data_IF_956166677646
#
_entry.id   IF_956166677646
#
_cell.length_a   1.000
_cell.length_b   1.000
_cell.length_c   1.000
_cell.angle_alpha   90.00
_cell.angle_beta   90.00
_cell.angle_gamma   90.00
#
_symmetry.space_group_name_H-M   'P 1'
#
loop_
_entity.id
_entity.type
_entity.pdbx_description
1 polymer ?
#
# COMPACT_ATOMS: atom_id res chain seq x y z
N UNK A 1 -4.39 -15.21 -1.82
CA UNK A 1 -3.43 -14.46 -2.65
C UNK A 1 -2.43 -14.98 -2.96
N UNK A 2 -1.87 -14.04 -4.12
CA UNK A 2 -0.78 -14.32 -4.73
C UNK A 2 0.64 -13.83 -4.39
N UNK A 3 2.22 -14.61 -4.02
CA UNK A 3 2.86 -14.42 -3.56
C UNK A 3 3.85 -14.61 -4.43
N UNK A 4 4.98 -13.22 -5.01
CA UNK A 4 5.94 -13.77 -6.40
C UNK A 4 6.78 -14.50 -5.62
N UNK A 5 7.89 -14.89 -6.69
CA UNK A 5 9.35 -15.57 -6.27
C UNK A 5 10.08 -14.91 -4.94
N UNK A 6 10.84 -15.37 -4.40
CA UNK A 6 11.67 -14.40 -3.56
C UNK A 6 10.99 -13.47 -2.68
N UNK A 7 9.72 -13.32 -2.56
CA UNK A 7 9.62 -12.53 -1.32
C UNK A 7 9.70 -12.74 0.30
N UNK A 8 9.78 -11.50 0.81
CA UNK A 8 10.00 -12.02 1.94
C UNK A 8 8.49 -11.36 2.72
N UNK A 9 7.64 -12.18 3.87
CA UNK A 9 6.81 -11.81 4.47
C UNK A 9 7.39 -12.00 6.26
N UNK A 10 7.42 -10.99 6.77
CA UNK A 10 7.20 -10.72 8.18
C UNK A 10 6.47 -10.94 9.18
N UNK A 11 7.01 -11.52 10.71
CA UNK A 11 5.58 -11.86 11.77
C UNK A 11 4.34 -10.82 11.58
N UNK A 12 3.05 -11.58 12.32
CA UNK A 12 2.17 -10.66 12.21
C UNK A 12 2.02 -9.92 11.13
N UNK A 13 2.38 -10.14 9.59
CA UNK A 13 1.71 -9.78 8.37
C UNK A 13 0.48 -10.45 8.56
N UNK A 14 -1.11 -9.64 8.28
CA UNK A 14 -1.90 -10.09 7.38
C UNK A 14 -1.80 -9.66 6.38
N UNK A 15 -2.45 -10.52 5.14
CA UNK A 15 -2.68 -10.51 3.62
C UNK A 15 -4.00 -10.99 3.34
N UNK A 16 -4.73 -9.99 3.03
CA UNK A 16 -6.56 -10.74 2.95
C UNK A 16 -6.57 -11.43 1.44
N UNK A 17 -7.39 -11.96 1.26
CA UNK A 17 -7.93 -12.78 -0.16
C UNK A 17 -7.41 -12.00 -1.03
N UNK A 18 -7.11 -12.42 -2.48
CA UNK A 18 -6.87 -12.08 -3.60
C UNK A 18 -5.56 -10.91 -3.96
N UNK A 19 -5.46 -10.61 -2.58
CA UNK A 19 -3.72 -9.77 -2.91
C UNK A 19 -2.69 -10.41 -3.31
N UNK A 20 -2.06 -9.58 -4.38
CA UNK A 20 -0.92 -9.70 -5.21
C UNK A 20 -0.02 -9.27 -5.13
N UNK A 21 1.01 -10.21 -4.97
CA UNK A 21 2.47 -9.06 -4.34
C UNK A 21 3.57 -9.48 -5.55
N UNK A 22 4.08 -8.82 -5.86
CA UNK A 22 5.19 -9.11 -7.39
C UNK A 22 6.43 -9.66 -6.57
N UNK A 23 7.41 -10.49 -7.40
CA UNK A 23 8.98 -11.03 -7.06
C UNK A 23 9.76 -9.89 -6.51
N UNK A 24 10.18 -10.47 -5.61
CA UNK A 24 11.55 -9.57 -4.71
C UNK A 24 10.99 -8.59 -4.00
N UNK A 25 9.37 -8.47 -3.44
CA UNK A 25 9.13 -7.70 -3.01
C UNK A 25 9.20 -7.98 -1.33
N UNK A 26 9.38 -7.07 -0.55
CA UNK A 26 9.11 -7.61 1.41
C UNK A 26 8.03 -6.67 1.77
N UNK A 27 7.87 -7.36 2.57
CA UNK A 27 6.58 -6.69 3.42
C UNK A 27 6.81 -7.10 5.20
N UNK A 28 7.19 -6.03 5.85
CA UNK A 28 7.79 -5.94 6.89
C UNK A 28 6.61 -6.38 7.92
N UNK A 29 7.27 -6.74 9.42
CA UNK A 29 6.34 -7.07 10.25
C UNK A 29 5.14 -6.21 10.57
N UNK A 30 4.03 -6.48 11.42
CA UNK A 30 2.89 -6.16 11.39
C UNK A 30 2.40 -4.62 10.42
N UNK A 31 2.45 -5.23 9.20
CA UNK A 31 1.60 -4.77 8.19
C UNK A 31 0.21 -5.29 8.13
N UNK A 32 -0.49 -4.64 7.07
CA UNK A 32 -1.96 -5.23 7.13
C UNK A 32 -2.54 -4.58 5.64
N UNK A 33 -2.57 -5.99 4.59
CA UNK A 33 -2.51 -5.33 3.68
C UNK A 33 -4.04 -6.08 2.69
N UNK A 34 -4.99 -5.50 3.08
CA UNK A 34 -6.30 -5.67 3.06
C UNK A 34 -6.79 -6.21 1.81
N UNK A 35 -7.89 -6.74 1.02
CA UNK A 35 -8.61 -7.35 0.13
C UNK A 35 -8.69 -6.01 -0.77
N UNK A 36 -8.13 -6.99 -2.37
CA UNK A 36 -8.04 -5.43 -3.63
C UNK A 36 -6.78 -4.96 -3.71
N UNK A 37 -5.98 -5.24 -3.12
CA UNK A 37 -4.23 -4.43 -2.94
C UNK A 37 -3.67 -5.32 -3.62
N UNK A 38 -2.85 -4.70 -5.28
CA UNK A 38 -2.29 -5.21 -6.18
C UNK A 38 -0.74 -4.67 -5.63
N UNK A 39 0.42 -5.18 -5.27
CA UNK A 39 1.95 -4.46 -5.46
C UNK A 39 2.97 -5.16 -6.40
N UNK A 40 3.08 -4.70 -7.20
CA UNK A 40 4.14 -4.80 -7.76
C UNK A 40 5.58 -5.36 -7.08
N UNK A 41 6.84 -5.63 -8.49
CA UNK A 41 7.81 -6.24 -8.04
C UNK A 41 8.86 -5.22 -7.24
N UNK A 42 9.77 -6.16 -6.85
CA UNK A 42 10.81 -5.02 -6.32
C UNK A 42 10.12 -3.84 -5.31
N UNK A 43 9.04 -4.50 -4.55
CA UNK A 43 8.86 -2.92 -3.75
C UNK A 43 8.66 -3.66 -1.92
N UNK A 44 8.94 -2.65 -1.42
CA UNK A 44 9.56 -2.60 0.20
C UNK A 44 7.97 -1.93 0.63
N UNK A 45 7.74 -2.71 1.90
CA UNK A 45 6.54 -2.34 2.23
C UNK A 45 7.21 -2.74 4.31
N UNK A 46 7.39 -1.01 5.06
CA UNK A 46 7.81 -1.02 6.10
C UNK A 46 7.11 -1.61 6.91
N UNK A 47 7.47 -1.35 7.99
CA UNK A 47 6.56 -1.78 9.56
C UNK A 47 5.26 -1.55 9.72
N UNK A 48 4.55 -2.24 9.83
CA UNK A 48 3.43 -1.77 10.51
C UNK A 48 2.53 -0.41 9.57
N UNK A 49 2.53 -0.61 8.28
CA UNK A 49 1.73 -0.41 6.96
C UNK A 49 0.48 -0.24 7.00
N UNK A 50 -0.28 0.44 6.90
CA UNK A 50 -1.70 -0.15 6.75
C UNK A 50 -2.50 -0.09 5.83
N UNK A 51 -3.16 -0.37 4.40
CA UNK A 51 -3.86 -0.54 3.62
C UNK A 51 -5.39 -0.18 4.18
N UNK A 52 -6.07 0.39 3.50
CA UNK A 52 -7.57 0.57 3.99
C UNK A 52 -8.42 0.42 2.35
N UNK A 53 -9.36 0.10 2.34
CA UNK A 53 -10.13 -0.52 1.21
C UNK A 53 -11.32 0.34 1.17
N UNK A 54 -11.95 0.75 2.68
CA UNK A 54 -13.04 1.53 2.96
C UNK A 54 -13.25 2.71 3.61
N UNK A 55 -13.48 3.55 2.35
CA UNK A 55 -13.47 4.79 2.28
C UNK A 55 -14.85 5.08 3.35
N UNK A 56 -15.51 4.84 4.07
CA UNK A 56 -16.80 5.09 4.91
C UNK A 56 -17.59 6.07 3.77
N UNK A 57 -17.98 5.82 2.62
CA UNK A 57 -19.30 6.77 1.61
C UNK A 57 -20.41 6.88 2.28
N UNK A 58 -20.75 6.17 2.49
CA UNK A 58 -21.89 5.83 3.66
C UNK A 58 -21.83 6.97 4.66
N UNK A 59 -20.82 7.48 5.33
CA UNK A 59 -20.63 7.97 6.86
C UNK A 59 -20.31 6.99 7.49
N UNK A 60 -20.20 5.51 7.09
CA UNK A 60 -19.99 4.82 8.16
C UNK A 60 -19.17 3.21 7.47
N UNK A 61 -18.71 2.30 7.84
CA UNK A 61 -18.26 1.18 7.16
C UNK A 61 -18.93 0.22 6.49
N UNK A 62 -18.34 -0.18 5.54
CA UNK A 62 -19.42 -1.08 4.60
C UNK A 62 -19.87 -2.00 5.53
N UNK A 63 -19.85 -2.58 6.21
CA UNK A 63 -20.19 -3.52 6.90
C UNK A 63 -20.28 -4.89 6.46
N UNK A 64 -19.65 -5.40 5.43
CA UNK A 64 -19.61 -6.28 4.72
C UNK A 64 -20.11 -6.22 3.07
N UNK A 65 -20.16 -5.21 2.39
CA UNK A 65 -20.46 -4.77 1.52
C UNK A 65 -19.68 -4.56 0.83
N UNK A 66 -18.88 -5.52 0.38
CA UNK A 66 -17.67 -5.22 -0.45
C UNK A 66 -17.77 -4.31 -1.20
N UNK A 67 -18.65 -4.27 -2.29
CA UNK A 67 -18.79 -3.67 -3.64
C UNK A 67 -18.47 -1.54 -3.12
N UNK A 68 -18.77 -1.51 -1.83
CA UNK A 68 -18.40 -0.24 -1.49
C UNK A 68 -16.99 -0.07 -0.89
N UNK A 69 -16.04 -1.30 -1.20
CA UNK A 69 -14.42 -1.09 -1.12
C UNK A 69 -13.65 -0.70 -2.82
N UNK A 70 -12.78 0.25 -2.26
CA UNK A 70 -12.15 0.40 -3.77
C UNK A 70 -10.62 -0.34 -3.50
N UNK A 71 -10.34 -0.30 -4.36
CA UNK A 71 -8.80 -0.54 -5.09
C UNK A 71 -8.04 -0.21 -4.58
N UNK A 72 -6.55 -1.02 -4.52
CA UNK A 72 -5.14 -0.11 -4.44
C UNK A 72 -4.15 -0.75 -5.40
N UNK A 73 -3.58 0.15 -6.10
CA UNK A 73 -2.43 -0.37 -7.12
C UNK A 73 -1.18 0.46 -6.48
N UNK A 74 -0.31 -0.86 -6.29
CA UNK A 74 1.19 -0.20 -6.31
C UNK A 74 2.05 -0.68 -6.89
N UNK A 75 2.80 0.06 -7.96
CA UNK A 75 3.99 -0.33 -8.85
C UNK A 75 5.06 -0.79 -9.01
N UNK A 76 6.03 -1.07 -9.41
CA UNK A 76 7.07 -1.68 -9.40
C UNK A 76 8.19 -0.77 -8.27
N UNK A 77 9.18 -1.05 -7.99
CA UNK A 77 10.07 -0.52 -6.97
C UNK A 77 9.85 0.84 -6.02
N UNK A 78 9.16 0.24 -5.45
CA UNK A 78 7.65 1.29 -4.71
C UNK A 78 8.17 0.89 -3.48
N UNK A 79 8.65 2.38 -2.61
CA UNK A 79 9.36 1.51 -1.62
C UNK A 79 8.26 2.66 -0.21
N UNK A 80 7.86 1.93 0.86
CA UNK A 80 6.95 2.79 1.79
C UNK A 80 6.87 2.40 3.02
N UNK A 81 7.26 3.73 3.69
CA UNK A 81 8.02 3.93 4.84
C UNK A 81 7.26 3.56 6.05
N UNK A 82 7.82 3.15 7.57
CA UNK A 82 6.71 2.26 8.60
C UNK A 82 5.40 3.35 8.93
N UNK A 83 4.41 2.45 9.64
CA UNK A 83 3.23 3.08 9.50
C UNK A 83 2.89 4.10 8.89
N UNK A 84 3.19 4.30 7.57
CA UNK A 84 2.22 4.55 6.42
C UNK A 84 1.11 3.99 6.08
N UNK A 85 -0.21 5.00 5.84
CA UNK A 85 -1.38 4.48 5.96
C UNK A 85 -1.81 4.91 3.89
N UNK A 86 -2.47 4.21 3.72
CA UNK A 86 -2.25 3.90 2.28
C UNK A 86 -4.16 3.76 1.62
N UNK A 87 -4.27 5.20 1.26
CA UNK A 87 -5.96 4.84 0.87
C UNK A 87 -5.69 3.97 -0.50
N UNK A 88 -7.19 3.86 -1.02
CA UNK A 88 -7.02 3.30 -1.82
C UNK A 88 -6.83 4.10 -3.20
N UNK A 89 -5.61 4.13 -3.50
CA UNK A 89 -5.01 4.99 -5.05
C UNK A 89 -3.98 4.04 -5.39
N UNK A 90 -3.60 4.75 -6.54
CA UNK A 90 -2.66 4.28 -7.40
C UNK A 90 -1.22 4.85 -7.60
N UNK A 91 -0.11 4.14 -7.33
CA UNK A 91 0.98 4.48 -6.98
C UNK A 91 1.73 4.35 -8.15
N UNK A 92 2.20 5.00 -9.20
CA UNK A 92 3.48 4.81 -9.83
C UNK A 92 4.53 4.00 -9.27
N UNK A 93 5.09 3.78 -10.76
CA UNK A 93 6.81 3.02 -10.25
C UNK A 93 7.43 3.73 -9.72
N UNK A 94 8.91 3.64 -9.20
CA UNK A 94 9.87 4.34 -8.15
C UNK A 94 9.30 5.93 -7.49
N UNK A 95 8.76 5.31 -6.89
CA UNK A 95 7.87 5.99 -5.75
C UNK A 95 8.29 5.27 -4.32
N UNK A 96 9.09 6.55 -3.06
CA UNK A 96 9.06 6.67 -1.86
C UNK A 96 8.38 7.29 -1.19
N UNK A 97 7.96 7.03 0.09
CA UNK A 97 6.68 6.89 0.85
C UNK A 97 7.48 7.22 2.04
N UNK A 98 7.17 8.56 2.74
CA UNK A 98 8.23 9.07 3.66
C UNK A 98 7.49 7.80 5.51
N UNK A 99 7.90 7.32 6.21
CA UNK A 99 7.10 6.94 7.41
C UNK A 99 6.14 8.10 8.01
N UNK A 100 5.31 7.16 8.36
CA UNK A 100 3.92 7.89 9.05
C UNK A 100 2.96 8.79 8.20
N UNK A 101 3.68 8.69 6.72
CA UNK A 101 2.50 9.41 5.48
C UNK A 101 1.38 8.48 5.51
N UNK A 102 0.45 9.61 5.08
CA UNK A 102 -1.12 9.13 4.58
C UNK A 102 -1.31 9.78 3.35
N UNK A 103 -1.54 8.54 2.15
CA UNK A 103 -1.21 8.52 0.90
C UNK A 103 -2.75 8.89 0.64
N UNK A 104 -3.38 9.75 -0.11
CA UNK A 104 -4.61 9.59 -0.21
C UNK A 104 -5.23 10.19 -1.39
N UNK A 105 -4.36 10.60 -2.18
CA UNK A 105 -4.49 10.78 -3.83
C UNK A 105 -3.48 9.76 -4.26
N UNK A 106 -4.18 9.60 -5.70
CA UNK A 106 -3.39 8.91 -6.76
C UNK A 106 -1.64 9.50 -7.14
N UNK A 107 -0.37 8.90 -7.17
CA UNK A 107 0.41 9.13 -7.51
C UNK A 107 1.14 9.09 -8.75
N UNK A 108 1.15 9.47 -9.27
CA UNK A 108 1.48 9.78 -11.30
C UNK A 108 2.84 10.18 -11.73
N UNK A 109 3.87 10.46 -10.52
CA UNK A 109 4.87 10.69 -11.01
C UNK A 109 5.99 10.25 -9.95
N UNK A 110 7.21 10.05 -10.41
CA UNK A 110 8.18 9.20 -9.05
C UNK A 110 8.69 9.95 -8.38
N UNK A 111 9.72 9.70 -7.52
CA UNK A 111 9.62 10.84 -6.40
C UNK A 111 9.59 10.36 -5.12
N UNK A 112 9.49 11.11 -3.57
CA UNK A 112 9.62 11.11 -2.89
C UNK A 112 8.73 11.99 -2.39
N UNK A 113 7.92 11.16 -1.50
CA UNK A 113 6.10 11.88 -0.89
C UNK A 113 6.33 11.33 0.47
N UNK A 114 5.99 12.60 1.33
CA UNK A 114 5.58 12.37 2.80
C UNK A 114 4.55 13.06 3.55
N UNK A 115 3.99 12.86 4.77
CA UNK A 115 3.00 13.91 5.29
C UNK A 115 1.82 13.31 5.45
N UNK A 116 1.02 13.88 5.65
CA UNK A 116 -0.44 13.56 5.96
C UNK A 116 -1.49 14.96 5.73
N UNK A 117 -2.42 15.32 4.12
CA UNK A 117 -1.59 14.45 3.27
C UNK A 117 -0.51 14.28 2.81
N UNK A 118 -0.15 12.90 1.99
CA UNK A 118 1.41 12.85 1.68
C UNK A 118 1.44 14.01 0.45
N UNK A 119 2.62 14.37 -0.08
CA UNK A 119 2.94 15.51 -1.02
C UNK A 119 4.17 14.96 -1.10
N UNK A 120 4.29 15.67 -2.52
CA UNK A 120 5.46 15.38 -3.18
C UNK A 120 6.79 16.67 -2.88
N UNK A 121 7.74 15.81 -1.83
CA UNK A 121 9.24 16.46 -1.26
C UNK A 121 10.16 17.42 -2.55
N UNK A 122 10.41 15.78 -3.31
CA UNK A 122 11.49 15.64 -4.68
C UNK A 122 11.63 14.99 -5.29
N UNK A 123 12.23 14.89 -6.31
CA UNK A 123 12.61 14.18 -7.46
C UNK A 123 14.20 12.94 -6.77
N UNK A 124 14.08 11.59 -7.16
CA UNK A 124 15.12 11.24 -6.78
C UNK A 124 16.31 11.95 -6.99
#
# INVERSE_FOLDING_TARGET
CSIGDACFVGPFVEIQKGVSIGAHSKVQSHSFICELVSIGEHCFIGHGVMFVNDLFSDGQAAQGDKSKWKATHIGHHVSIGSNATILPVRICDQVVIGAGAVVTKDITEPGVYAGNPARKLRDF
#
